data_IF_170504349828
#
_entry.id   IF_170504349828
#
_cell.length_a   1.000
_cell.length_b   1.000
_cell.length_c   1.000
_cell.angle_alpha   90.00
_cell.angle_beta   90.00
_cell.angle_gamma   90.00
#
_symmetry.space_group_name_H-M   'P 1'
#
loop_
_entity.id
_entity.type
_entity.pdbx_description
1 polymer ?
#
# COMPACT_ATOMS: atom_id res chain seq x y z
N UNK A 1 -4.70 7.07 10.73
CA UNK A 1 -5.85 6.43 9.51
C UNK A 1 -7.68 6.60 10.06
N UNK A 2 -8.41 6.98 8.91
CA UNK A 2 -9.86 7.01 9.19
C UNK A 2 -9.95 6.58 8.27
N UNK A 3 -11.48 5.66 8.16
CA UNK A 3 -12.08 5.45 6.64
C UNK A 3 -13.69 5.72 7.47
N UNK A 4 -14.14 5.71 5.97
CA UNK A 4 -15.63 5.67 6.38
C UNK A 4 -16.22 4.66 4.56
N UNK A 5 -17.42 3.79 5.34
CA UNK A 5 -17.93 2.74 4.61
C UNK A 5 -19.03 2.90 3.61
N UNK A 6 -19.13 2.99 2.18
CA UNK A 6 -20.50 2.67 1.71
C UNK A 6 -20.95 1.92 0.96
N UNK A 7 -21.82 0.95 1.53
CA UNK A 7 -21.92 -0.80 0.71
C UNK A 7 -20.61 -1.43 1.12
N UNK A 8 -20.39 -1.79 0.49
CA UNK A 8 -18.94 -2.73 0.26
C UNK A 8 -17.66 -2.31 0.17
N UNK A 9 -17.69 -0.51 -0.05
CA UNK A 9 -16.69 -0.05 -0.33
C UNK A 9 -16.01 1.08 0.85
N UNK A 10 -14.81 1.01 0.96
CA UNK A 10 -14.36 1.73 2.63
C UNK A 10 -13.51 2.90 1.37
N UNK A 11 -13.52 4.09 1.76
CA UNK A 11 -12.78 5.38 1.73
C UNK A 11 -11.62 5.54 2.80
N UNK A 12 -10.48 5.62 2.51
CA UNK A 12 -9.40 5.17 3.74
C UNK A 12 -8.54 6.28 3.99
N UNK A 13 -7.97 7.33 4.79
CA UNK A 13 -7.15 7.92 4.62
C UNK A 13 -5.74 7.71 5.98
N UNK A 14 -4.89 7.42 4.92
CA UNK A 14 -3.74 7.33 5.69
C UNK A 14 -2.74 8.51 6.16
N UNK A 15 -2.87 9.14 7.42
CA UNK A 15 -2.16 10.11 7.80
C UNK A 15 -0.56 9.94 8.08
N UNK A 16 0.10 11.29 7.96
CA UNK A 16 1.30 11.30 8.07
C UNK A 16 1.92 10.54 9.03
N UNK A 17 2.97 10.26 8.90
CA UNK A 17 3.77 8.85 9.28
C UNK A 17 3.11 7.49 9.71
N UNK A 18 2.02 7.29 9.02
CA UNK A 18 1.62 5.92 9.25
C UNK A 18 2.03 5.11 7.79
N UNK A 19 2.12 3.97 8.27
CA UNK A 19 2.80 3.04 7.01
C UNK A 19 1.47 2.43 6.01
N UNK A 20 1.70 2.24 5.01
CA UNK A 20 0.92 1.88 4.30
C UNK A 20 0.82 0.32 4.20
N UNK A 21 1.36 -0.53 4.39
CA UNK A 21 1.04 -1.70 4.70
C UNK A 21 0.47 -2.35 6.33
N UNK A 22 1.11 -1.62 7.38
CA UNK A 22 0.40 -2.11 8.07
C UNK A 22 -0.37 -1.13 8.26
N UNK A 23 -0.65 -0.05 7.69
CA UNK A 23 -2.22 0.08 8.29
C UNK A 23 -3.68 -0.06 7.25
N UNK A 24 -3.26 -0.84 5.93
CA UNK A 24 -4.23 -1.77 5.48
C UNK A 24 -4.53 -2.66 6.39
N UNK A 25 -3.64 -3.29 6.81
CA UNK A 25 -3.72 -4.44 7.80
C UNK A 25 -4.32 -4.31 9.35
N UNK A 26 -3.92 -3.38 9.90
CA UNK A 26 -4.78 -2.69 10.61
C UNK A 26 -6.28 -2.85 10.49
N UNK A 27 -6.07 -2.09 9.08
CA UNK A 27 -8.17 -1.70 8.82
C UNK A 27 -8.74 -3.51 8.55
N UNK A 28 -8.00 -4.37 8.02
CA UNK A 28 -8.59 -5.36 7.49
C UNK A 28 -9.13 -5.95 8.50
N UNK A 29 -8.10 -5.91 9.34
CA UNK A 29 -8.74 -6.33 11.44
C UNK A 29 -9.50 -5.56 11.70
N UNK A 30 -9.68 -4.20 11.73
CA UNK A 30 -10.49 -3.62 12.59
C UNK A 30 -12.25 -3.93 11.79
N UNK A 31 -12.31 -3.65 10.50
CA UNK A 31 -13.67 -3.67 9.67
C UNK A 31 -13.80 -5.09 10.25
N UNK A 32 -12.89 -5.95 9.86
CA UNK A 32 -13.23 -7.83 9.76
C UNK A 32 -13.20 -8.32 8.42
N UNK A 33 -12.97 -7.57 7.15
CA UNK A 33 -13.11 -8.29 6.09
C UNK A 33 -11.81 -9.09 5.95
N UNK A 34 -11.94 -10.85 5.26
CA UNK A 34 -11.19 -11.40 4.76
C UNK A 34 -10.35 -11.36 3.39
N UNK A 35 -10.70 -10.30 2.55
CA UNK A 35 -10.15 -10.51 1.61
C UNK A 35 -10.83 -8.75 0.73
N UNK A 36 -9.83 -8.18 -0.03
CA UNK A 36 -10.39 -6.52 -0.94
C UNK A 36 -9.63 -6.60 -2.13
N UNK A 37 -10.11 -5.53 -2.67
CA UNK A 37 -9.12 -5.48 -4.24
C UNK A 37 -9.10 -3.94 -3.67
N UNK A 38 -7.63 -3.36 -3.71
CA UNK A 38 -7.27 -1.65 -3.76
C UNK A 38 -7.30 -1.89 -4.94
N UNK A 39 -8.29 -0.44 -5.57
CA UNK A 39 -8.68 -0.22 -6.47
C UNK A 39 -7.98 1.08 -6.92
N UNK A 40 -7.76 1.76 -6.16
CA UNK A 40 -7.21 3.45 -6.28
C UNK A 40 -6.35 3.48 -4.82
N UNK A 41 -5.55 4.51 -5.02
CA UNK A 41 -4.48 4.71 -4.34
C UNK A 41 -3.85 6.05 -4.69
N UNK A 42 -3.65 7.54 -3.90
CA UNK A 42 -3.19 8.55 -4.62
C UNK A 42 -2.57 9.06 -2.94
N UNK A 43 -1.46 10.17 -3.67
CA UNK A 43 -0.91 10.79 -2.14
C UNK A 43 0.68 10.94 -2.17
N UNK A 44 1.29 11.17 -1.17
CA UNK A 44 2.40 11.05 -0.95
C UNK A 44 3.09 10.33 0.18
N UNK A 45 4.25 10.37 -0.01
CA UNK A 45 4.89 9.29 0.53
C UNK A 45 6.86 9.85 0.83
N UNK A 46 7.26 9.00 2.11
CA UNK A 46 8.58 9.55 2.08
C UNK A 46 9.70 7.76 2.71
N UNK A 47 10.72 7.72 2.92
CA UNK A 47 10.98 6.70 2.94
C UNK A 47 10.39 5.37 2.60
N UNK A 48 10.53 5.31 1.40
CA UNK A 48 9.45 4.58 0.79
C UNK A 48 10.71 3.22 0.74
N UNK A 49 10.57 1.73 0.96
CA UNK A 49 10.88 1.00 0.37
C UNK A 49 10.20 0.44 -0.15
N UNK A 50 10.69 -0.25 -1.65
CA UNK A 50 10.19 -0.63 -2.60
C UNK A 50 10.84 -2.34 -3.19
N UNK A 51 10.01 -2.70 -3.86
CA UNK A 51 11.32 -4.06 -4.28
C UNK A 51 10.32 -4.56 -5.69
N UNK A 52 11.43 -5.55 -6.32
CA UNK A 52 10.55 -6.08 -7.64
C UNK A 52 11.82 -7.73 -7.25
N UNK A 53 11.47 -8.52 -8.20
CA UNK A 53 11.99 -9.58 -8.78
C UNK A 53 12.60 -9.29 -9.95
N UNK A 54 14.11 -9.81 -10.48
CA UNK A 54 14.93 -9.60 -11.16
C UNK A 54 14.69 -10.93 -11.77
N UNK A 55 15.07 -10.84 -13.29
CA UNK A 55 15.35 -12.20 -14.00
C UNK A 55 15.96 -13.50 -13.62
N UNK A 56 16.55 -13.32 -12.82
CA UNK A 56 17.29 -14.88 -12.20
C UNK A 56 16.10 -15.20 -10.79
N UNK A 57 15.21 -14.70 -10.24
CA UNK A 57 14.59 -15.28 -9.82
C UNK A 57 14.94 -13.94 -8.24
N UNK A 58 15.85 -13.07 -7.80
CA UNK A 58 16.22 -12.60 -6.70
C UNK A 58 15.25 -11.04 -6.56
N UNK A 59 14.66 -11.31 -5.12
CA UNK A 59 14.24 -10.09 -4.99
C UNK A 59 14.87 -8.73 -4.83
N UNK A 60 14.99 -7.69 -5.38
CA UNK A 60 15.82 -6.54 -5.45
C UNK A 60 15.04 -5.87 -4.34
N UNK A 61 15.65 -5.00 -3.47
CA UNK A 61 14.91 -3.80 -2.84
C UNK A 61 15.46 -2.63 -2.94
N UNK A 62 14.87 -1.68 -3.18
CA UNK A 62 15.48 0.07 -3.12
C UNK A 62 14.64 0.62 -1.62
N UNK A 63 15.69 1.91 -1.89
CA UNK A 63 15.09 3.04 -0.60
C UNK A 63 14.86 3.88 -1.20
N UNK A 64 13.21 4.67 -1.47
CA UNK A 64 12.76 6.08 -1.99
C UNK A 64 12.90 7.07 -0.82
N UNK A 65 14.73 7.39 -0.58
CA UNK A 65 14.30 8.15 0.74
C UNK A 65 13.60 9.57 0.62
N UNK A 66 13.43 10.13 -0.41
CA UNK A 66 12.93 11.67 -0.96
C UNK A 66 11.16 11.65 -0.55
N UNK A 67 10.72 12.45 -0.27
CA UNK A 67 9.53 12.73 -0.17
C UNK A 67 8.96 12.46 -1.77
N UNK A 68 7.66 11.85 -2.05
CA UNK A 68 7.70 11.63 -3.53
C UNK A 68 6.03 12.01 -4.02
N UNK A 69 5.57 11.89 -4.78
CA UNK A 69 3.96 12.03 -5.62
C UNK A 69 3.65 10.64 -5.92
N UNK A 70 3.10 10.13 -4.65
CA UNK A 70 2.28 8.62 -5.35
C UNK A 70 1.17 9.01 -5.95
N UNK A 71 1.63 8.60 -7.29
CA UNK A 71 0.72 8.83 -8.47
C UNK A 71 -0.39 8.09 -8.24
N UNK A 72 0.01 6.11 -8.35
CA UNK A 72 -1.25 5.47 -7.92
C UNK A 72 -0.97 4.32 -7.31
N UNK A 73 -2.01 3.36 -6.75
CA UNK A 73 -1.67 2.57 -5.78
C UNK A 73 -2.82 1.50 -6.19
N UNK A 74 -2.41 -0.29 -6.44
CA UNK A 74 -2.96 -0.60 -6.32
C UNK A 74 -3.33 -1.98 -5.64
N UNK A 75 -3.90 -2.96 -5.52
CA UNK A 75 -3.51 -4.45 -4.80
C UNK A 75 -4.21 -5.28 -4.33
N UNK A 76 -4.20 -6.28 -3.33
CA UNK A 76 -4.99 -6.77 -2.39
C UNK A 76 -4.61 -6.90 -1.53
N UNK A 77 -5.47 -7.05 -0.54
CA UNK A 77 -5.63 -7.44 0.81
C UNK A 77 -6.16 -9.16 1.17
N UNK A 78 -5.53 -10.18 1.52
CA UNK A 78 -6.18 -11.48 2.08
C UNK A 78 -5.51 -11.75 3.19
N UNK A 79 -5.88 -12.66 3.61
CA UNK A 79 -5.36 -13.66 4.80
C UNK A 79 -4.35 -14.84 4.65
N UNK A 80 -3.77 -14.92 5.25
CA UNK A 80 -2.67 -16.13 5.26
C UNK A 80 -3.45 -16.78 5.94
N UNK A 81 -2.89 -18.43 5.96
CA UNK A 81 -3.32 -19.71 6.89
C UNK A 81 -3.33 -19.11 8.38
N UNK A 82 -2.26 -18.42 8.86
CA UNK A 82 -2.72 -18.20 10.05
C UNK A 82 -3.86 -17.26 10.26
N UNK A 83 -4.46 -16.61 9.07
CA UNK A 83 -5.20 -15.37 9.46
C UNK A 83 -5.22 -14.42 9.78
N UNK A 84 -3.75 -13.97 9.47
CA UNK A 84 -3.24 -12.46 9.35
C UNK A 84 -3.42 -12.19 8.06
N UNK A 85 -3.84 -10.95 8.05
CA UNK A 85 -3.46 -9.71 7.00
C UNK A 85 -2.88 -9.68 6.19
N UNK A 86 -2.55 -9.76 4.79
CA UNK A 86 -1.45 -9.16 3.98
C UNK A 86 -1.78 -8.74 2.63
N UNK A 87 -0.86 -7.70 2.74
CA UNK A 87 -1.14 -6.88 1.29
C UNK A 87 -0.30 -6.79 0.34
N UNK A 88 -0.30 -7.29 -0.64
CA UNK A 88 0.42 -6.94 -1.77
C UNK A 88 -0.19 -6.03 -2.53
N UNK A 89 0.96 -5.06 -2.73
CA UNK A 89 0.25 -3.73 -3.71
C UNK A 89 2.04 -3.26 -4.40
N UNK A 90 1.12 -2.69 -5.91
CA UNK A 90 1.70 -1.91 -6.62
C UNK A 90 1.59 -0.69 -6.67
N UNK A 91 2.72 0.32 -6.49
CA UNK A 91 2.90 2.01 -6.71
C UNK A 91 3.53 2.32 -7.81
N UNK A 92 3.30 3.38 -8.22
CA UNK A 92 4.40 4.25 -9.28
C UNK A 92 4.02 5.61 -8.18
N UNK A 93 5.68 5.86 -8.07
CA UNK A 93 5.90 7.70 -7.81
C UNK A 93 6.60 8.31 -8.96
N UNK A 94 6.38 9.63 -8.40
CA UNK A 94 7.07 10.16 -9.25
C UNK A 94 7.73 11.24 -8.29
N UNK A 95 8.91 11.60 -8.66
CA UNK A 95 10.18 12.87 -7.64
C UNK A 95 9.94 13.90 -8.06
N UNK A 96 10.79 14.75 -7.44
CA UNK A 96 10.55 16.54 -7.60
C UNK A 96 11.17 16.84 -9.52
N UNK A 97 11.80 15.78 -9.22
CA UNK A 97 11.94 15.89 -10.97
C UNK A 97 11.34 15.42 -12.02
N UNK A 98 10.09 15.26 -11.92
CA UNK A 98 8.95 14.37 -12.39
C UNK A 98 9.37 13.01 -13.58
N UNK A 99 10.39 12.40 -12.14
CA UNK A 99 11.25 10.82 -12.69
C UNK A 99 10.06 9.87 -12.18
N UNK A 100 9.39 9.21 -13.20
CA UNK A 100 8.39 8.18 -12.27
C UNK A 100 9.13 6.72 -12.35
#
# INVERSE_FOLDING_TARGET
>A
MEWTRSGEDLFVRIDPGEEIHATLQALADEVGFDAAAITSGIGRTRDTLYGYMNEDGVYIRRNLDSPSELVSLSGNIARTQDGKAFTHIHCCWSDDDNNV
#
